data_IF_016222044575
#
_entry.id   IF_016222044575
#
_cell.length_a   1.000
_cell.length_b   1.000
_cell.length_c   1.000
_cell.angle_alpha   90.00
_cell.angle_beta   90.00
_cell.angle_gamma   90.00
#
_symmetry.space_group_name_H-M   'P 1'
#
loop_
_entity.id
_entity.type
_entity.pdbx_description
1 polymer ?
#
# COMPACT_ATOMS: atom_id res chain seq x y z
N UNK A 1 -13.91 0.05 20.84
CA UNK A 1 -13.53 -1.20 22.49
C UNK A 1 -14.32 -2.49 21.73
N UNK A 2 -14.05 -3.70 22.33
CA UNK A 2 -14.67 -4.95 22.03
C UNK A 2 -15.88 -4.33 22.69
N UNK A 3 -17.20 -5.37 21.50
CA UNK A 3 -19.01 -5.23 22.01
C UNK A 3 -18.96 -6.85 22.33
N UNK A 4 -18.56 -7.30 21.35
CA UNK A 4 -18.81 -8.96 21.41
C UNK A 4 -17.85 -9.67 20.20
N UNK A 5 -18.08 -11.21 20.85
CA UNK A 5 -17.37 -12.09 19.91
C UNK A 5 -18.24 -13.21 20.44
N UNK A 6 -17.82 -14.05 18.99
CA UNK A 6 -18.86 -14.98 18.61
C UNK A 6 -17.67 -15.79 18.15
N UNK A 7 -17.87 -17.30 18.52
CA UNK A 7 -17.30 -18.52 17.98
C UNK A 7 -17.87 -19.39 17.86
N UNK A 8 -17.03 -19.51 17.41
CA UNK A 8 -18.22 -21.30 16.02
C UNK A 8 -17.15 -22.20 15.49
N UNK A 9 -16.99 -23.50 16.58
CA UNK A 9 -16.31 -24.65 16.21
C UNK A 9 -14.73 -24.12 16.23
N UNK A 10 -14.49 -23.68 17.13
CA UNK A 10 -13.41 -23.47 17.49
C UNK A 10 -12.29 -24.20 18.45
N UNK A 11 -10.97 -24.64 18.24
CA UNK A 11 -10.21 -25.96 19.26
C UNK A 11 -12.04 -27.03 19.99
N UNK A 12 -12.16 -26.71 21.00
CA UNK A 12 -13.24 -27.41 22.11
C UNK A 12 -14.30 -26.68 22.07
N UNK A 13 -14.79 -25.61 21.46
CA UNK A 13 -15.39 -24.72 21.33
C UNK A 13 -16.85 -24.76 20.13
N UNK A 14 -18.29 -25.54 20.39
CA UNK A 14 -18.66 -25.66 19.30
C UNK A 14 -19.63 -24.00 19.31
N UNK A 15 -20.08 -23.32 19.80
CA UNK A 15 -20.56 -22.44 19.85
C UNK A 15 -20.46 -21.33 21.45
N UNK A 16 -19.95 -20.02 21.26
CA UNK A 16 -19.97 -19.22 22.29
C UNK A 16 -20.30 -17.83 21.78
N UNK A 17 -20.90 -17.39 22.39
CA UNK A 17 -21.34 -15.99 22.16
C UNK A 17 -21.02 -14.72 23.42
N UNK A 18 -19.82 -14.08 23.64
CA UNK A 18 -19.60 -12.90 24.15
C UNK A 18 -19.98 -11.45 24.46
N UNK A 19 -20.70 -10.56 25.40
CA UNK A 19 -20.78 -9.32 25.45
C UNK A 19 -19.65 -8.84 26.29
N UNK A 20 -19.21 -7.67 26.08
CA UNK A 20 -18.19 -7.16 26.75
C UNK A 20 -18.81 -5.87 27.06
N UNK A 21 -18.91 -5.73 28.19
CA UNK A 21 -19.27 -4.30 28.43
C UNK A 21 -17.89 -3.32 28.56
N UNK A 22 -18.15 -1.89 28.74
CA UNK A 22 -16.91 -1.32 29.16
C UNK A 22 -16.59 -1.06 30.58
N UNK A 23 -14.71 -1.08 30.70
CA UNK A 23 -14.52 -1.38 31.89
C UNK A 23 -13.80 -3.05 32.14
N UNK A 24 -13.75 -3.43 32.94
CA UNK A 24 -12.86 -4.90 33.03
C UNK A 24 -13.87 -5.29 33.13
N UNK A 25 -13.14 -6.73 32.35
CA UNK A 25 -14.26 -8.09 32.05
C UNK A 25 -13.32 -9.02 33.15
N UNK A 26 -13.65 -10.08 33.61
CA UNK A 26 -12.80 -10.86 34.04
C UNK A 26 -13.48 -12.17 34.08
N UNK A 27 -12.59 -13.40 32.94
CA UNK A 27 -13.17 -14.70 32.88
C UNK A 27 -12.71 -15.36 33.53
N UNK A 28 -13.14 -16.02 34.44
CA UNK A 28 -12.99 -17.41 36.02
C UNK A 28 -13.74 -18.82 35.27
N UNK A 29 -12.59 -20.27 35.44
CA UNK A 29 -13.08 -21.11 36.10
C UNK A 29 -11.81 -22.29 35.80
N UNK A 30 -11.81 -23.28 35.96
CA UNK A 30 -10.78 -24.47 35.82
C UNK A 30 -9.93 -24.84 35.09
N UNK A 31 -8.93 -25.14 35.23
CA UNK A 31 -7.91 -25.10 34.26
C UNK A 31 -8.27 -26.46 32.89
N UNK A 32 -8.51 -25.69 32.16
CA UNK A 32 -8.63 -26.69 30.85
C UNK A 32 -10.15 -26.06 30.53
N UNK A 33 -10.69 -24.88 30.96
CA UNK A 33 -11.96 -24.74 30.72
C UNK A 33 -12.47 -24.00 29.36
N UNK A 34 -11.71 -23.66 28.82
CA UNK A 34 -11.37 -23.16 27.62
C UNK A 34 -11.20 -21.51 27.57
N UNK A 35 -10.23 -21.17 28.63
CA UNK A 35 -10.55 -19.49 28.80
C UNK A 35 -9.56 -19.52 28.18
N UNK A 36 -8.11 -20.02 28.47
CA UNK A 36 -7.25 -19.47 27.20
C UNK A 36 -7.19 -19.63 25.54
N UNK A 37 -8.50 -20.42 25.22
CA UNK A 37 -9.46 -20.90 23.60
C UNK A 37 -9.69 -19.23 23.77
N UNK A 38 -10.22 -18.80 24.05
CA UNK A 38 -11.54 -17.26 24.09
C UNK A 38 -10.26 -16.05 23.60
N UNK A 39 -9.08 -16.35 24.58
CA UNK A 39 -7.91 -15.48 23.92
C UNK A 39 -7.26 -15.65 22.57
N UNK A 40 -7.29 -16.43 22.45
CA UNK A 40 -6.60 -17.32 21.25
C UNK A 40 -7.86 -17.32 20.53
N UNK A 41 -8.93 -17.11 20.00
CA UNK A 41 -9.54 -16.79 19.16
C UNK A 41 -9.79 -15.19 19.27
N UNK A 42 -9.67 -14.56 19.86
CA UNK A 42 -9.67 -13.11 20.04
C UNK A 42 -8.17 -12.59 18.91
N UNK A 43 -7.10 -13.57 19.74
CA UNK A 43 -5.82 -13.15 18.55
C UNK A 43 -6.30 -13.72 17.52
N UNK A 44 -6.75 -14.84 16.94
CA UNK A 44 -6.87 -14.76 15.76
C UNK A 44 -8.14 -14.16 15.05
N UNK A 45 -8.77 -13.25 15.28
CA UNK A 45 -9.79 -12.56 14.76
C UNK A 45 -9.18 -11.32 14.48
N UNK A 46 -8.10 -10.26 15.06
CA UNK A 46 -6.89 -9.43 15.27
C UNK A 46 -6.15 -10.16 14.35
N UNK A 47 -6.01 -10.99 12.98
CA UNK A 47 -5.08 -11.15 12.75
C UNK A 47 -3.92 -12.17 12.24
N UNK A 48 -3.90 -12.92 13.87
CA UNK A 48 -3.17 -14.25 14.03
C UNK A 48 -2.96 -15.34 13.00
N UNK A 49 -1.76 -15.81 12.76
CA UNK A 49 -1.76 -16.88 11.81
C UNK A 49 -2.61 -17.91 12.44
N UNK A 50 -3.06 -18.28 11.73
CA UNK A 50 -4.26 -19.82 12.20
C UNK A 50 -3.55 -20.96 11.23
N UNK A 51 -3.98 -22.35 12.12
CA UNK A 51 -3.82 -23.45 11.85
C UNK A 51 -4.47 -24.16 11.88
N UNK A 52 -4.70 -25.55 11.06
CA UNK A 52 -5.54 -26.27 10.85
C UNK A 52 -6.16 -27.08 12.19
N UNK A 53 -5.38 -27.20 13.77
CA UNK A 53 -5.67 -27.41 14.51
C UNK A 53 -6.30 -26.98 15.72
N UNK A 54 -6.62 -25.43 15.10
CA UNK A 54 -7.67 -24.45 15.51
C UNK A 54 -9.26 -24.85 14.83
N UNK A 55 -9.16 -26.17 14.44
CA UNK A 55 -10.98 -25.95 13.94
C UNK A 55 -11.12 -27.34 14.88
N UNK A 56 -12.15 -27.10 15.50
CA UNK A 56 -12.73 -28.17 16.08
C UNK A 56 -12.83 -29.93 15.60
N UNK A 57 -12.55 -30.96 15.79
CA UNK A 57 -12.62 -32.45 15.30
C UNK A 57 -13.96 -32.57 14.85
N UNK A 58 -14.27 -32.89 13.17
CA UNK A 58 -15.50 -33.32 13.24
C UNK A 58 -16.03 -31.78 11.97
N UNK A 59 -15.70 -30.79 12.42
CA UNK A 59 -16.12 -30.00 11.45
C UNK A 59 -15.21 -29.57 10.13
N UNK A 60 -15.89 -28.67 9.30
CA UNK A 60 -15.28 -28.34 7.98
C UNK A 60 -14.70 -27.18 7.99
N UNK A 61 -15.37 -26.09 8.92
CA UNK A 61 -14.78 -24.76 9.11
C UNK A 61 -14.94 -24.33 10.55
N UNK A 62 -13.82 -23.19 10.79
CA UNK A 62 -14.71 -22.41 12.02
C UNK A 62 -15.01 -21.14 11.87
N UNK A 63 -15.31 -20.31 12.17
CA UNK A 63 -15.97 -18.58 12.09
C UNK A 63 -15.53 -18.15 13.57
N UNK A 64 -14.94 -17.09 13.48
CA UNK A 64 -15.18 -16.24 14.55
C UNK A 64 -14.99 -14.52 13.94
N UNK A 65 -16.33 -14.34 14.37
CA UNK A 65 -17.26 -12.87 13.98
C UNK A 65 -16.40 -11.71 15.76
N UNK A 66 -16.02 -10.76 15.62
CA UNK A 66 -15.52 -9.84 16.43
C UNK A 66 -16.24 -8.72 16.19
N UNK A 67 -17.06 -7.75 17.00
CA UNK A 67 -18.05 -7.18 17.06
C UNK A 67 -16.79 -5.97 17.66
N UNK A 68 -15.82 -4.54 16.99
CA UNK A 68 -15.07 -4.13 17.51
C UNK A 68 -15.58 -2.53 16.95
N UNK A 69 -15.30 -1.46 18.18
CA UNK A 69 -16.42 -0.55 17.92
C UNK A 69 -17.08 -0.07 17.12
N UNK A 70 -17.56 0.07 15.35
CA UNK A 70 -18.62 0.28 14.77
C UNK A 70 -18.70 -0.87 13.49
N UNK A 71 -17.39 -1.34 13.67
CA UNK A 71 -17.21 -2.86 12.63
C UNK A 71 -17.30 -4.08 13.03
N UNK A 72 -17.85 -4.76 12.18
CA UNK A 72 -17.55 -6.16 12.50
C UNK A 72 -16.30 -7.33 11.84
N UNK A 73 -15.67 -7.56 12.47
CA UNK A 73 -14.62 -8.56 11.52
C UNK A 73 -14.49 -9.95 12.24
N UNK A 74 -14.77 -10.93 10.84
CA UNK A 74 -14.76 -11.69 10.19
C UNK A 74 -13.72 -12.71 9.88
N UNK A 75 -13.38 -14.04 10.62
CA UNK A 75 -12.05 -14.86 10.15
C UNK A 75 -12.74 -16.24 10.14
N UNK A 76 -13.09 -16.64 8.87
CA UNK A 76 -13.16 -18.32 8.23
C UNK A 76 -11.82 -19.11 8.03
N UNK A 77 -11.89 -19.80 8.61
CA UNK A 77 -10.39 -21.09 8.78
C UNK A 77 -11.54 -22.17 8.42
N UNK A 78 -11.07 -22.35 7.00
CA UNK A 78 -11.65 -23.93 6.63
C UNK A 78 -10.41 -25.46 6.67
N UNK A 79 -10.46 -26.32 6.44
CA UNK A 79 -9.94 -27.55 6.80
C UNK A 79 -8.51 -27.88 6.19
N UNK A 80 -8.38 -27.07 5.54
CA UNK A 80 -6.93 -27.15 4.80
C UNK A 80 -6.39 -25.74 5.94
N UNK A 81 -6.61 -25.31 6.98
CA UNK A 81 -6.24 -24.62 7.84
C UNK A 81 -5.74 -23.14 6.96
N UNK A 82 -6.38 -22.66 5.85
CA UNK A 82 -6.56 -21.49 5.18
C UNK A 82 -7.52 -20.59 5.71
N UNK A 83 -6.87 -19.22 5.76
CA UNK A 83 -8.29 -18.52 6.59
C UNK A 83 -8.38 -17.22 5.52
N UNK A 84 -9.85 -16.86 5.27
CA UNK A 84 -10.59 -15.79 4.71
C UNK A 84 -10.68 -14.91 5.87
N UNK A 85 -10.54 -13.06 5.47
CA UNK A 85 -11.14 -12.37 6.92
C UNK A 85 -11.71 -11.74 5.93
N UNK A 86 -12.99 -10.49 6.50
CA UNK A 86 -13.21 -9.66 5.59
C UNK A 86 -13.48 -8.82 7.18
N UNK A 87 -14.10 -7.37 6.75
CA UNK A 87 -14.20 -6.28 7.58
C UNK A 87 -15.95 -5.68 6.94
N UNK A 88 -16.28 -5.59 7.89
CA UNK A 88 -18.10 -5.22 7.28
C UNK A 88 -18.52 -5.93 6.28
N UNK A 89 -18.27 -7.18 5.91
CA UNK A 89 -18.60 -7.95 4.96
C UNK A 89 -17.32 -8.02 3.90
N UNK A 90 -16.63 -7.33 3.57
CA UNK A 90 -15.55 -6.69 2.48
C UNK A 90 -14.57 -7.63 2.90
N UNK A 91 -13.80 -8.20 2.01
CA UNK A 91 -12.67 -9.18 2.06
C UNK A 91 -11.50 -8.10 2.35
N UNK A 92 -10.64 -9.12 3.06
CA UNK A 92 -9.42 -8.07 3.56
C UNK A 92 -8.45 -9.30 3.75
N UNK A 93 -6.92 -8.84 3.61
CA UNK A 93 -5.92 -9.47 3.64
C UNK A 93 -5.76 -9.71 5.55
N UNK A 94 -5.34 -10.63 5.90
CA UNK A 94 -4.64 -11.05 7.43
C UNK A 94 -4.21 -10.73 7.67
N UNK A 95 -2.75 -9.46 6.69
CA UNK A 95 -2.18 -9.08 7.35
C UNK A 95 -2.17 -7.68 7.29
N UNK A 96 -3.35 -6.86 7.04
CA UNK A 96 -4.01 -5.83 7.02
C UNK A 96 -4.84 -6.07 7.93
N UNK A 97 -5.34 -6.53 8.78
CA UNK A 97 -5.98 -6.61 10.02
C UNK A 97 -4.75 -6.81 11.11
N UNK A 98 -4.36 -7.43 11.35
CA UNK A 98 -3.07 -7.64 12.19
C UNK A 98 -1.78 -6.18 11.99
N UNK A 99 -2.38 -5.42 11.11
CA UNK A 99 -1.60 -3.90 11.20
C UNK A 99 -2.76 -2.91 11.88
N UNK A 100 -3.94 -3.38 11.56
CA UNK A 100 -4.98 -2.42 12.08
C UNK A 100 -4.90 -2.98 13.76
N UNK A 101 -4.90 -4.06 14.02
CA UNK A 101 -5.49 -4.28 15.06
C UNK A 101 -3.85 -4.42 16.18
N UNK A 102 -2.75 -3.93 16.02
CA UNK A 102 -1.82 -3.49 16.21
C UNK A 102 -1.41 -2.79 17.24
N UNK A 103 -2.01 -1.51 16.88
CA UNK A 103 -2.21 -0.21 18.18
C UNK A 103 -3.89 -0.24 19.05
N UNK A 104 -4.64 -1.25 18.47
CA UNK A 104 -6.06 -1.16 19.55
C UNK A 104 -6.18 -2.38 20.55
N UNK A 105 -5.42 -3.31 20.30
CA UNK A 105 -5.40 -4.21 21.08
C UNK A 105 -3.80 -4.59 21.42
N UNK A 106 -3.79 -5.10 22.80
CA UNK A 106 -2.64 -5.59 23.39
C UNK A 106 -3.03 -6.82 24.01
N UNK A 107 -2.04 -8.42 23.64
CA UNK A 107 -2.29 -9.34 24.03
C UNK A 107 -1.07 -9.82 25.09
N UNK A 108 -1.40 -10.06 26.07
CA UNK A 108 -0.45 -10.23 27.44
C UNK A 108 -0.55 -11.97 27.21
N UNK A 109 0.08 -13.11 26.78
CA UNK A 109 0.49 -14.23 26.95
C UNK A 109 1.50 -14.78 27.14
N UNK A 110 1.24 -16.24 26.88
CA UNK A 110 2.32 -16.56 28.22
C UNK A 110 3.39 -16.58 26.11
N UNK A 111 2.92 -16.84 25.00
CA UNK A 111 4.05 -16.53 23.93
C UNK A 111 3.31 -15.08 22.96
N UNK A 112 3.01 -14.20 23.34
CA UNK A 112 2.84 -13.21 22.73
C UNK A 112 4.05 -12.22 22.92
N UNK A 113 4.47 -11.79 21.50
CA UNK A 113 5.17 -10.71 21.93
C UNK A 113 4.51 -9.67 22.26
N UNK A 114 4.95 -8.93 23.44
CA UNK A 114 4.32 -7.75 23.83
C UNK A 114 4.62 -6.53 23.05
N UNK A 115 3.82 -5.48 23.16
CA UNK A 115 4.11 -4.46 21.76
C UNK A 115 5.34 -3.65 22.19
N UNK A 116 5.47 -3.70 23.80
CA UNK A 116 6.62 -2.63 24.78
C UNK A 116 7.81 -3.32 23.80
N UNK A 117 8.46 -4.59 23.57
CA UNK A 117 9.34 -5.22 23.33
C UNK A 117 9.54 -5.25 22.25
N UNK A 118 9.02 -4.67 21.07
CA UNK A 118 9.33 -3.64 19.73
C UNK A 118 9.83 -2.31 20.04
N UNK A 119 11.16 -2.35 19.75
CA UNK A 119 11.78 -0.88 19.61
C UNK A 119 10.97 0.03 18.75
N UNK A 120 10.90 -0.05 17.84
CA UNK A 120 9.71 0.44 16.66
C UNK A 120 8.63 1.54 17.58
N UNK A 121 7.89 0.84 18.61
CA UNK A 121 6.79 1.51 19.31
C UNK A 121 7.32 2.38 20.92
N UNK A 122 8.41 2.19 20.65
CA UNK A 122 9.18 2.94 21.96
C UNK A 122 8.97 4.37 21.95
N UNK A 123 8.93 5.16 20.48
CA UNK A 123 8.94 6.79 20.43
C UNK A 123 7.30 7.19 20.48
N UNK A 124 6.38 6.08 20.04
CA UNK A 124 5.00 6.58 20.08
C UNK A 124 4.74 6.45 21.55
N UNK A 125 5.02 5.31 22.38
CA UNK A 125 5.07 4.93 23.83
C UNK A 125 5.14 7.05 24.64
N UNK A 126 6.07 7.00 24.71
CA UNK A 126 6.77 7.88 24.92
C UNK A 126 6.34 9.61 24.60
N UNK A 127 5.75 9.72 23.37
CA UNK A 127 5.56 10.74 22.80
C UNK A 127 3.90 11.17 23.22
N UNK A 128 3.10 9.68 23.32
CA UNK A 128 1.90 9.46 23.97
C UNK A 128 1.98 10.05 25.52
N UNK A 129 2.73 9.64 26.79
CA UNK A 129 3.16 9.35 27.82
C UNK A 129 3.46 11.43 28.15
N UNK A 130 3.95 11.99 27.38
CA UNK A 130 4.57 13.64 27.39
C UNK A 130 3.37 14.52 26.90
N UNK A 131 2.72 13.68 26.10
CA UNK A 131 1.93 14.54 25.50
C UNK A 131 2.10 15.20 24.39
N UNK A 132 3.04 14.87 23.72
CA UNK A 132 3.65 15.83 21.92
C UNK A 132 3.18 15.63 21.07
N UNK A 133 2.04 14.84 20.75
CA UNK A 133 0.82 14.80 19.88
C UNK A 133 1.21 15.59 18.61
N UNK A 134 0.88 17.28 19.41
CA UNK A 134 0.55 18.05 18.29
C UNK A 134 1.93 18.65 17.26
N UNK A 135 3.31 18.10 18.91
CA UNK A 135 4.68 18.83 17.87
C UNK A 135 4.80 17.09 16.99
N UNK A 136 4.46 15.81 17.03
CA UNK A 136 4.81 15.54 16.31
C UNK A 136 4.30 15.41 15.55
N UNK A 137 2.84 16.00 15.31
CA UNK A 137 1.54 16.16 14.05
C UNK A 137 2.61 17.23 12.97
N UNK A 138 3.39 18.02 13.26
CA UNK A 138 3.65 19.10 12.80
C UNK A 138 5.20 18.60 12.16
N UNK A 139 6.11 17.87 12.98
CA UNK A 139 7.06 17.14 12.48
C UNK A 139 6.85 16.79 11.22
N UNK A 140 5.71 15.64 11.30
CA UNK A 140 5.24 15.02 10.14
C UNK A 140 4.26 15.99 8.84
N UNK A 141 4.13 16.80 9.45
CA UNK A 141 3.54 17.90 7.93
C UNK A 141 5.03 18.48 7.39
N UNK A 142 5.77 18.54 8.06
CA UNK A 142 7.14 19.82 8.15
C UNK A 142 7.62 18.68 6.97
N UNK A 143 8.22 17.28 7.33
CA UNK A 143 8.83 16.37 6.63
C UNK A 143 8.06 15.82 5.63
N UNK A 144 6.87 15.93 5.57
CA UNK A 144 6.12 15.37 4.04
C UNK A 144 6.87 16.55 2.92
N UNK A 145 6.27 17.89 3.41
CA UNK A 145 6.59 18.90 2.80
C UNK A 145 8.18 19.21 1.61
N UNK A 146 9.40 18.59 2.85
CA UNK A 146 10.79 18.27 2.60
C UNK A 146 10.32 17.51 1.75
N UNK A 147 10.05 16.06 1.41
CA UNK A 147 10.27 15.31 0.56
C UNK A 147 9.61 15.68 -0.56
N UNK A 148 8.38 16.42 -0.68
CA UNK A 148 7.78 16.98 -1.64
C UNK A 148 8.25 17.83 -2.52
N UNK A 149 9.07 18.73 -1.30
CA UNK A 149 10.01 20.22 -2.48
C UNK A 149 11.25 18.86 -3.24
N UNK A 150 11.90 18.15 -2.24
CA UNK A 150 13.20 17.38 -2.75
C UNK A 150 12.66 16.55 -3.68
N UNK A 151 11.95 15.71 -4.36
CA UNK A 151 11.35 15.23 -5.38
C UNK A 151 11.30 16.36 -6.12
N UNK A 152 10.42 17.10 -6.10
CA UNK A 152 9.81 18.22 -7.55
C UNK A 152 11.82 19.03 -7.95
N UNK A 153 12.36 19.06 -7.14
CA UNK A 153 13.57 19.86 -7.00
C UNK A 153 14.38 18.54 -8.13
N UNK A 154 14.18 17.36 -7.55
CA UNK A 154 15.02 16.65 -8.76
C UNK A 154 14.58 16.16 -9.94
N UNK A 155 13.17 16.12 -9.97
CA UNK A 155 12.35 16.71 -11.57
C UNK A 155 12.78 18.05 -12.26
N UNK A 156 12.88 18.66 -11.47
CA UNK A 156 13.08 19.95 -12.33
C UNK A 156 14.81 19.89 -12.76
N UNK A 157 15.45 19.47 -12.34
CA UNK A 157 16.76 19.41 -12.34
C UNK A 157 17.26 17.95 -13.99
N UNK A 158 16.60 17.00 -13.93
CA UNK A 158 16.16 16.10 -14.86
C UNK A 158 15.96 16.61 -15.67
N UNK A 159 14.68 17.27 -15.66
CA UNK A 159 14.01 18.31 -17.13
C UNK A 159 15.04 19.40 -17.51
N UNK A 160 15.72 19.70 -16.99
CA UNK A 160 16.93 20.96 -17.20
C UNK A 160 17.90 20.44 -17.75
N UNK A 161 18.29 19.36 -17.65
CA UNK A 161 19.69 18.09 -18.09
C UNK A 161 19.34 17.64 -19.64
N UNK A 162 17.43 17.60 -19.94
CA UNK A 162 16.51 17.40 -21.28
C UNK A 162 16.88 18.62 -22.09
N UNK A 163 16.27 19.88 -21.26
CA UNK A 163 16.38 20.93 -22.31
C UNK A 163 17.79 21.33 -22.56
N UNK A 164 18.44 20.96 -22.03
CA UNK A 164 20.01 21.43 -22.23
C UNK A 164 20.36 20.96 -23.55
N UNK A 165 20.45 19.36 -23.71
CA UNK A 165 20.45 18.75 -24.32
C UNK A 165 19.85 19.11 -25.41
N UNK A 166 18.53 19.43 -25.76
CA UNK A 166 17.68 19.66 -26.67
C UNK A 166 17.98 21.16 -27.47
N UNK A 167 18.32 21.93 -26.29
CA UNK A 167 19.28 23.23 -27.19
C UNK A 167 20.43 23.22 -27.84
N UNK A 168 20.99 22.44 -27.62
CA UNK A 168 22.35 22.05 -27.97
C UNK A 168 22.17 21.38 -29.48
N UNK A 169 20.95 20.48 -29.63
CA UNK A 169 20.85 19.91 -30.69
C UNK A 169 20.29 21.09 -31.62
N UNK A 170 18.69 21.52 -31.10
CA UNK A 170 18.10 22.68 -32.23
C UNK A 170 19.41 23.68 -32.91
N UNK A 171 20.22 23.80 -31.85
CA UNK A 171 21.40 25.23 -32.30
C UNK A 171 22.32 24.59 -33.49
N UNK A 172 22.41 23.27 -33.55
CA UNK A 172 23.19 22.87 -34.19
C UNK A 172 22.45 22.40 -35.61
N UNK A 173 21.54 22.00 -35.23
CA UNK A 173 20.27 22.03 -36.77
C UNK A 173 20.26 23.16 -37.25
N UNK A 174 20.20 24.58 -36.28
CA UNK A 174 19.63 25.65 -36.75
C UNK A 174 21.39 26.32 -37.89
N UNK A 175 22.54 25.72 -37.09
CA UNK A 175 23.59 26.09 -37.91
C UNK A 175 23.90 25.97 -39.19
N UNK A 176 23.18 24.13 -39.28
CA UNK A 176 23.63 23.69 -40.55
C UNK A 176 22.69 24.28 -41.22
N UNK A 177 21.53 25.13 -40.98
CA UNK A 177 20.44 25.40 -42.10
C UNK A 177 21.12 26.93 -42.19
N UNK A 178 21.39 27.27 -41.47
CA UNK A 178 22.21 28.80 -42.03
C UNK A 178 23.49 28.82 -42.85
N UNK A 179 24.31 27.43 -42.42
CA UNK A 179 25.66 27.23 -43.40
C UNK A 179 24.62 26.42 -45.06
N UNK A 180 23.86 26.18 -45.01
CA UNK A 180 23.08 25.86 -46.12
C UNK A 180 22.79 26.84 -47.30
N UNK A 181 22.79 28.32 -46.44
CA UNK A 181 22.23 29.25 -47.35
C UNK A 181 20.94 29.21 -48.35
N UNK A 182 20.20 28.54 -47.63
CA UNK A 182 18.87 28.15 -48.50
C UNK A 182 18.07 29.32 -49.12
N UNK A 183 18.11 29.60 -50.57
CA UNK A 183 18.10 30.65 -50.95
C UNK A 183 16.68 30.21 -51.77
N UNK A 184 15.18 30.50 -51.44
CA UNK A 184 14.22 30.07 -52.51
C UNK A 184 14.11 30.69 -53.92
N UNK A 185 14.84 31.52 -54.06
CA UNK A 185 15.26 32.45 -55.60
C UNK A 185 16.09 31.55 -56.11
N UNK A 186 17.14 30.65 -55.17
CA UNK A 186 18.16 29.88 -56.64
C UNK A 186 17.47 28.61 -56.66
N UNK A 187 16.41 28.00 -56.00
CA UNK A 187 15.58 26.67 -55.82
C UNK A 187 14.95 26.99 -57.28
N UNK A 188 14.01 28.17 -57.65
CA UNK A 188 13.60 28.28 -58.43
C UNK A 188 14.13 28.68 -59.77
N UNK A 189 15.80 29.46 -59.78
CA UNK A 189 16.63 29.31 -60.91
C UNK A 189 16.82 27.81 -61.48
N UNK A 190 17.48 26.97 -60.33
CA UNK A 190 17.95 25.68 -60.71
C UNK A 190 16.54 24.57 -61.52
N UNK A 191 15.70 24.96 -60.65
CA UNK A 191 14.75 24.14 -61.15
C UNK A 191 14.07 24.62 -62.42
N UNK A 192 14.05 25.95 -63.06
CA UNK A 192 13.95 26.63 -64.53
C UNK A 192 14.84 26.08 -65.71
N UNK A 193 16.41 25.98 -64.76
CA UNK A 193 17.13 25.38 -65.83
C UNK A 193 17.10 23.77 -66.08
N UNK A 194 16.58 23.11 -64.91
CA UNK A 194 16.75 21.81 -65.20
C UNK A 194 15.31 21.66 -66.29
N UNK A 195 14.20 22.53 -66.06
CA UNK A 195 13.10 22.39 -67.67
C UNK A 195 14.31 22.84 -68.69
N UNK A 196 14.64 23.53 -68.87
CA UNK A 196 15.36 23.62 -70.07
C UNK A 196 16.21 23.06 -70.59
N UNK A 197 17.02 22.10 -69.64
CA UNK A 197 18.03 21.37 -70.06
C UNK A 197 16.89 19.86 -70.93
N UNK A 198 16.55 19.57 -69.74
CA UNK A 198 15.50 18.51 -70.37
C UNK A 198 14.49 18.46 -71.64
N UNK A 199 13.93 20.10 -71.92
CA UNK A 199 13.77 20.42 -73.41
C UNK A 199 14.47 20.09 -74.54
N UNK A 200 16.40 20.50 -74.02
CA UNK A 200 17.01 20.74 -74.92
C UNK A 200 17.76 19.10 -75.31
N UNK A 201 17.66 18.18 -74.18
CA UNK A 201 17.75 16.96 -74.33
C UNK A 201 16.50 16.35 -75.51
N UNK A 202 15.42 16.82 -75.01
CA UNK A 202 14.01 16.03 -75.61
C UNK A 202 14.51 16.18 -77.18
N UNK A 203 14.80 17.72 -77.17
CA UNK A 203 14.57 18.07 -78.93
C UNK A 203 16.14 17.56 -79.88
N UNK A 204 17.00 17.04 -78.72
CA UNK A 204 18.33 16.49 -79.57
C UNK A 204 18.36 14.90 -79.59
N UNK A 205 17.02 14.41 -79.10
CA UNK A 205 16.42 13.00 -79.38
C UNK A 205 15.53 12.85 -80.23
N UNK A 206 15.06 13.93 -81.62
CA UNK A 206 14.64 14.16 -82.32
C UNK A 206 15.36 14.50 -83.83
N UNK A 207 16.89 14.74 -83.74
CA UNK A 207 17.10 14.94 -84.51
C UNK A 207 18.13 13.64 -85.00
#
# INVERSE_FOLDING_TARGET
MIKNLLIKNFAIIDKLSIGFDPGLTVITGETGSGKSIVIEALSVAAGKKTDKMMIKSGSQNCVIDLEFNNSSYRRIINKSGRSKSYVDETPIAAIALQKEFATKIDFHGQHDQQLILKKENHIDYLDSYCKHQKKVDKIIEIYENLVKSKNKLNELKENLSIYKEKKELLNFQLNEIELADVNIKEEINLMNEYKKLNHYEDVLSFI
#
